data_IF_725685985617
#
_entry.id   IF_725685985617
#
_cell.length_a   1.000
_cell.length_b   1.000
_cell.length_c   1.000
_cell.angle_alpha   90.00
_cell.angle_beta   90.00
_cell.angle_gamma   90.00
#
_symmetry.space_group_name_H-M   'P 1'
#
loop_
_entity.id
_entity.type
_entity.pdbx_description
1 polymer ?
#
# COMPACT_ATOMS: atom_id res chain seq x y z
N UNK A 1 -2.69 2.94 -8.52
CA UNK A 1 -2.46 1.46 -8.38
C UNK A 1 -2.86 1.28 -9.97
N UNK A 2 -4.00 1.01 -10.00
CA UNK A 2 -4.42 0.73 -11.40
C UNK A 2 -3.55 1.54 -12.83
N UNK A 3 -3.37 2.67 -12.90
CA UNK A 3 -3.15 3.59 -13.59
C UNK A 3 -1.65 3.56 -14.31
N UNK A 4 -0.88 3.61 -12.73
CA UNK A 4 0.44 2.98 -13.14
C UNK A 4 0.98 1.44 -13.98
N UNK A 5 -0.01 0.60 -13.23
CA UNK A 5 0.32 -0.50 -13.81
C UNK A 5 0.16 -0.70 -15.39
N UNK A 6 -0.82 0.25 -15.48
CA UNK A 6 -1.04 0.24 -17.12
C UNK A 6 -0.25 1.01 -17.75
N UNK A 7 0.34 2.33 -17.46
CA UNK A 7 1.23 2.78 -18.14
C UNK A 7 2.65 1.28 -17.94
N UNK A 8 3.09 1.00 -16.87
CA UNK A 8 3.80 -0.15 -17.07
C UNK A 8 4.15 -0.83 -18.14
N UNK A 9 2.93 -1.56 -18.23
CA UNK A 9 2.74 -2.29 -19.42
C UNK A 9 3.21 -2.31 -20.86
N UNK A 10 2.26 -0.86 -21.02
CA UNK A 10 3.02 -0.61 -22.37
C UNK A 10 4.28 0.17 -23.05
N UNK A 11 5.54 0.37 -22.18
CA UNK A 11 6.90 0.17 -22.39
C UNK A 11 7.27 -1.33 -22.53
N UNK A 12 7.03 -2.37 -21.85
CA UNK A 12 7.04 -3.59 -21.94
C UNK A 12 6.69 -4.28 -22.79
N UNK A 13 5.68 -3.87 -23.65
CA UNK A 13 4.96 -4.46 -24.78
C UNK A 13 6.12 -3.97 -25.69
N UNK A 14 6.56 -2.78 -26.05
CA UNK A 14 6.91 -1.77 -26.82
C UNK A 14 8.50 -2.23 -27.06
N UNK A 15 9.12 -2.51 -25.25
CA UNK A 15 10.13 -3.51 -25.54
C UNK A 15 10.64 -5.02 -26.44
N UNK A 16 9.47 -5.79 -26.42
CA UNK A 16 9.39 -6.94 -26.56
C UNK A 16 9.43 -6.48 -28.38
N UNK A 17 8.64 -5.54 -28.95
CA UNK A 17 8.45 -5.24 -30.38
C UNK A 17 10.29 -4.54 -31.22
N UNK A 18 10.94 -4.02 -30.26
CA UNK A 18 11.84 -3.09 -30.21
C UNK A 18 13.14 -3.97 -30.40
N UNK A 19 14.06 -3.58 -31.32
CA UNK A 19 15.03 -4.13 -31.96
C UNK A 19 16.09 -3.85 -30.37
N UNK A 20 17.01 -4.88 -29.76
CA UNK A 20 18.01 -4.68 -28.65
C UNK A 20 18.86 -3.31 -28.41
N UNK A 21 18.87 -3.00 -29.76
CA UNK A 21 19.50 -1.84 -29.77
C UNK A 21 19.26 -0.64 -29.23
N UNK A 22 17.64 -0.18 -29.45
CA UNK A 22 17.06 0.71 -29.06
C UNK A 22 16.19 0.72 -27.82
N UNK A 23 16.32 -0.21 -26.98
CA UNK A 23 15.67 -0.63 -25.91
C UNK A 23 15.66 -0.10 -24.67
N UNK A 24 16.87 0.50 -24.84
CA UNK A 24 17.67 1.38 -23.88
C UNK A 24 16.74 1.92 -23.27
N UNK A 25 16.24 2.92 -23.91
CA UNK A 25 15.58 4.14 -23.46
C UNK A 25 13.99 3.62 -22.72
N UNK A 26 13.63 2.66 -23.22
CA UNK A 26 12.34 2.03 -22.76
C UNK A 26 12.99 0.87 -21.83
N UNK A 27 14.17 0.67 -21.48
CA UNK A 27 14.09 0.27 -20.35
C UNK A 27 14.58 0.60 -18.94
N UNK A 28 14.98 1.98 -19.15
CA UNK A 28 14.88 2.99 -18.03
C UNK A 28 13.78 3.70 -17.63
N UNK A 29 12.67 4.14 -18.56
CA UNK A 29 11.63 4.44 -18.41
C UNK A 29 10.63 3.01 -17.46
N UNK A 30 10.61 1.83 -18.07
CA UNK A 30 9.75 0.52 -17.10
C UNK A 30 10.30 0.16 -15.65
N UNK A 31 11.96 0.81 -15.30
CA UNK A 31 12.64 0.71 -14.66
C UNK A 31 12.14 1.60 -13.19
N UNK A 32 12.23 3.15 -14.21
CA UNK A 32 11.89 4.00 -13.38
C UNK A 32 10.05 3.77 -13.10
N UNK A 33 9.14 3.57 -13.68
CA UNK A 33 7.81 3.39 -13.48
C UNK A 33 7.86 1.98 -12.34
N UNK A 34 8.53 1.34 -12.44
CA UNK A 34 8.13 0.17 -11.34
C UNK A 34 8.89 0.55 -10.11
N UNK A 35 9.70 1.36 -10.28
CA UNK A 35 10.11 1.96 -8.83
C UNK A 35 8.86 2.68 -8.20
N UNK A 36 8.69 3.90 -8.82
CA UNK A 36 7.72 4.19 -8.42
C UNK A 36 6.12 3.30 -7.74
N UNK A 37 5.94 2.72 -8.48
CA UNK A 37 4.60 1.72 -8.54
C UNK A 37 5.13 0.91 -6.89
N UNK A 38 6.63 0.60 -6.80
CA UNK A 38 7.09 -0.03 -5.64
C UNK A 38 6.92 0.72 -4.39
N UNK A 39 7.43 2.06 -4.41
CA UNK A 39 6.97 2.80 -3.52
C UNK A 39 5.69 3.33 -2.87
N UNK A 40 4.96 3.24 -4.11
CA UNK A 40 3.65 3.48 -4.06
C UNK A 40 3.07 2.72 -3.08
N UNK A 41 2.96 1.26 -3.64
CA UNK A 41 2.37 0.35 -2.52
C UNK A 41 3.04 0.13 -1.34
N UNK A 42 4.15 0.49 -1.12
CA UNK A 42 4.55 0.45 0.15
C UNK A 42 3.65 1.58 1.30
N UNK A 43 4.00 2.58 0.11
CA UNK A 43 3.36 3.52 1.33
C UNK A 43 1.62 3.18 1.69
N UNK A 44 0.79 2.92 0.42
CA UNK A 44 -0.20 2.63 0.69
C UNK A 44 -0.32 1.10 2.08
N UNK A 45 0.67 0.50 2.02
CA UNK A 45 0.65 -0.63 2.99
C UNK A 45 0.99 -0.25 4.52
N UNK A 46 1.53 0.93 4.06
CA UNK A 46 2.26 1.45 5.60
C UNK A 46 0.73 2.24 6.38
N UNK A 47 0.04 2.77 5.48
CA UNK A 47 -1.03 3.68 5.37
C UNK A 47 -2.18 2.59 6.30
N UNK A 48 -2.19 1.71 5.23
CA UNK A 48 -3.38 0.24 5.89
C UNK A 48 -2.95 -0.35 7.15
N UNK A 49 -1.85 -0.72 7.01
CA UNK A 49 -0.93 -0.62 8.69
C UNK A 49 -1.20 -0.07 10.03
N UNK A 50 -1.03 1.36 9.33
CA UNK A 50 -1.19 2.34 10.82
C UNK A 50 -2.87 2.55 11.05
N UNK A 51 -3.54 2.90 9.79
CA UNK A 51 -5.39 2.72 9.96
C UNK A 51 -5.05 1.17 11.43
N UNK A 52 -5.13 0.06 10.42
CA UNK A 52 -5.18 -0.94 11.67
C UNK A 52 -5.02 -1.04 13.02
N UNK A 53 -3.42 -0.22 13.65
CA UNK A 53 -3.02 0.20 14.53
C UNK A 53 -3.82 1.11 15.19
N UNK A 54 -4.50 2.00 14.41
CA UNK A 54 -5.14 3.06 14.87
C UNK A 54 -6.43 2.37 15.57
N UNK A 55 -7.20 1.55 14.62
CA UNK A 55 -8.65 0.78 15.10
C UNK A 55 -8.15 0.15 16.13
N UNK A 56 -7.58 -0.71 15.95
CA UNK A 56 -7.07 -2.05 17.23
C UNK A 56 -7.03 -0.89 18.77
N UNK A 57 -5.92 -0.19 18.70
CA UNK A 57 -5.72 0.78 19.91
C UNK A 57 -7.26 1.21 19.99
N UNK A 58 -8.14 1.73 19.39
CA UNK A 58 -9.56 2.23 19.83
C UNK A 58 -10.24 1.53 20.46
N UNK A 59 -10.27 0.01 20.12
CA UNK A 59 -11.00 -1.21 20.46
C UNK A 59 -10.62 -1.66 21.95
N UNK A 60 -9.48 -1.23 22.30
CA UNK A 60 -8.87 -2.07 23.35
C UNK A 60 -9.27 -0.54 24.25
N UNK A 61 -9.17 0.84 23.74
CA UNK A 61 -9.22 1.72 24.68
C UNK A 61 -10.89 2.22 24.85
N UNK A 62 -11.90 1.74 24.30
CA UNK A 62 -13.05 1.60 24.80
C UNK A 62 -12.89 0.81 26.23
N UNK A 63 -13.92 1.79 27.20
CA UNK A 63 -13.62 1.36 28.11
C UNK A 63 -14.85 -0.20 28.41
N UNK A 64 -14.49 -0.63 28.23
CA UNK A 64 -16.12 -1.86 27.91
C UNK A 64 -15.77 -2.54 29.38
N UNK A 65 -15.15 -2.34 30.39
CA UNK A 65 -15.10 -3.34 31.62
C UNK A 65 -14.90 -2.62 32.85
N UNK A 66 -15.80 -2.23 33.05
CA UNK A 66 -15.84 -2.36 34.61
C UNK A 66 -17.42 -2.88 35.31
N UNK A 67 -17.23 -4.48 34.99
CA UNK A 67 -17.83 -5.70 35.70
C UNK A 67 -17.21 -5.55 37.21
N UNK A 68 -18.16 -4.21 38.34
CA UNK A 68 -18.00 -4.74 39.89
C UNK A 68 -18.67 -3.81 40.61
N UNK A 69 -20.18 -4.38 40.85
CA UNK A 69 -20.84 -4.87 41.99
C UNK A 69 -20.60 -3.85 43.18
N UNK A 70 -21.81 -4.03 44.05
CA UNK A 70 -21.83 -3.28 45.60
C UNK A 70 -22.75 -1.98 45.62
N UNK A 71 -23.65 -1.58 44.86
CA UNK A 71 -24.77 -0.89 45.72
C UNK A 71 -26.00 -1.45 46.62
N UNK A 72 -25.24 -2.43 47.53
CA UNK A 72 -26.13 -2.52 48.87
C UNK A 72 -25.08 -2.02 49.57
N UNK A 73 -25.68 -0.76 50.62
CA UNK A 73 -25.34 -0.12 51.90
C UNK A 73 -26.75 0.35 52.52
N UNK A 74 -26.36 0.60 53.70
CA UNK A 74 -27.24 -0.25 54.65
C UNK A 74 -28.96 -0.21 55.14
#
# INVERSE_FOLDING_TARGET
MEILGKQKRNPKTQMKATPVEEQTGLQALWRDLKARHSALSRAESARKRRNQRISSKTRFSSPGSRFNNQDQAP
#
